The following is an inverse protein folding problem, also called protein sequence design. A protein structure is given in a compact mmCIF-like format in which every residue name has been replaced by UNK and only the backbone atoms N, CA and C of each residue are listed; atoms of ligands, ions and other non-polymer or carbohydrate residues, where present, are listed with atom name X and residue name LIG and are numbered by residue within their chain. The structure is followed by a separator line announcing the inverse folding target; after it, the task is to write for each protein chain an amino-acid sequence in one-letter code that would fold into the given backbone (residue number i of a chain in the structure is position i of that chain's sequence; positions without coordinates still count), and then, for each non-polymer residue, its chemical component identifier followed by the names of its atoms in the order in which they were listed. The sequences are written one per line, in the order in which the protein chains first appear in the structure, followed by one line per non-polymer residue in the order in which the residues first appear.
data_IF_930745613124
#
_entry.id   IF_930745613124
#
_cell.length_a   1.000
_cell.length_b   1.000
_cell.length_c   1.000
_cell.angle_alpha   90.00
_cell.angle_beta   90.00
_cell.angle_gamma   90.00
#
_symmetry.space_group_name_H-M   'P 1'
#
loop_
_entity.id
_entity.type
_entity.pdbx_description
1 polymer ?
#
# COMPACT_ATOMS: atom_id res chain seq x y z
N UNK A 1 -30.06 1.69 -11.53
CA UNK A 1 -28.48 2.21 -11.72
C UNK A 1 -29.16 3.42 -12.18
N UNK A 2 -29.72 3.99 -12.79
CA UNK A 2 -29.57 5.61 -13.63
C UNK A 2 -29.85 7.16 -12.24
N UNK A 3 -29.45 7.16 -11.06
CA UNK A 3 -29.79 7.69 -10.27
C UNK A 3 -28.19 8.13 -9.50
N UNK A 4 -27.02 7.55 -9.60
CA UNK A 4 -25.82 8.01 -9.18
C UNK A 4 -25.15 9.21 -10.32
N UNK A 5 -25.13 8.23 -11.52
CA UNK A 5 -24.95 8.55 -12.74
C UNK A 5 -24.60 10.30 -13.12
N UNK A 6 -25.99 11.02 -12.68
CA UNK A 6 -26.02 12.04 -12.58
C UNK A 6 -25.10 13.27 -11.47
N UNK A 7 -24.52 12.33 -10.29
CA UNK A 7 -23.86 13.56 -9.49
C UNK A 7 -22.18 13.63 -9.86
N UNK A 8 -22.46 14.58 -11.01
CA UNK A 8 -21.20 14.63 -11.71
C UNK A 8 -19.49 15.00 -10.72
N UNK A 9 -20.46 16.21 -9.59
CA UNK A 9 -19.65 17.01 -8.88
C UNK A 9 -19.71 15.83 -6.89
N UNK A 10 -19.63 14.66 -7.35
CA UNK A 10 -20.44 14.19 -5.56
C UNK A 10 -18.37 13.76 -5.44
N UNK A 11 -18.25 14.58 -4.41
CA UNK A 11 -16.25 14.39 -3.97
C UNK A 11 -16.57 13.08 -2.84
N UNK A 12 -17.65 12.93 -2.06
CA UNK A 12 -17.35 11.86 -1.29
C UNK A 12 -18.41 11.32 -1.52
N UNK A 13 -18.41 10.15 -1.20
CA UNK A 13 -19.36 8.46 -1.27
C UNK A 13 -19.31 7.51 -0.11
N UNK A 14 -20.33 7.58 0.58
CA UNK A 14 -20.14 6.35 1.89
C UNK A 14 -21.84 5.78 1.21
N UNK A 15 -20.96 4.03 0.86
CA UNK A 15 -22.15 3.20 0.94
C UNK A 15 -22.21 1.71 1.82
N UNK A 16 -21.77 2.35 3.34
CA UNK A 16 -20.90 1.64 4.20
C UNK A 16 -22.75 1.02 5.00
N UNK A 17 -22.49 -0.70 5.04
CA UNK A 17 -23.37 -1.42 5.79
C UNK A 17 -24.28 -2.10 4.69
N UNK A 18 -24.61 -2.01 3.58
CA UNK A 18 -25.51 -2.04 2.48
C UNK A 18 -24.93 -3.79 2.04
N UNK A 19 -25.88 -3.86 1.06
CA UNK A 19 -26.05 -5.17 0.36
C UNK A 19 -24.97 -5.46 -1.27
N UNK A 20 -23.99 -4.41 -1.04
CA UNK A 20 -23.21 -4.15 -2.63
C UNK A 20 -22.45 -5.43 -2.98
N UNK A 21 -22.70 -5.94 -3.97
CA UNK A 21 -21.75 -6.84 -4.54
C UNK A 21 -21.40 -6.38 -5.86
N UNK A 22 -21.37 -5.21 -6.21
CA UNK A 22 -20.24 -4.42 -7.47
C UNK A 22 -20.23 -3.02 -7.16
N UNK A 23 -19.28 -2.54 -6.97
CA UNK A 23 -18.71 -1.29 -7.20
C UNK A 23 -19.15 -0.52 -8.92
N UNK A 24 -19.87 -1.35 -9.71
CA UNK A 24 -20.10 -1.13 -11.56
C UNK A 24 -20.97 0.05 -10.66
N UNK A 25 -21.06 1.11 -11.73
CA UNK A 25 -22.19 1.97 -12.22
C UNK A 25 -21.38 3.56 -11.18
N UNK A 26 -20.00 3.33 -10.77
CA UNK A 26 -19.11 4.71 -9.82
C UNK A 26 -18.38 5.02 -11.01
N UNK A 27 -18.23 4.75 -12.57
CA UNK A 27 -17.35 4.69 -13.38
C UNK A 27 -17.69 6.29 -13.91
N UNK A 28 -18.51 6.82 -13.53
CA UNK A 28 -19.22 8.53 -13.87
C UNK A 28 -18.64 9.17 -13.10
N UNK A 29 -18.36 9.15 -11.77
CA UNK A 29 -18.18 9.90 -10.42
C UNK A 29 -16.54 10.30 -10.70
N UNK A 30 -16.28 11.70 -11.89
CA UNK A 30 -14.98 11.44 -12.13
C UNK A 30 -14.57 12.37 -10.73
N UNK A 31 -15.18 13.12 -10.20
CA UNK A 31 -14.57 14.26 -9.39
C UNK A 31 -14.66 13.42 -7.53
N UNK A 32 -14.73 12.19 -7.21
CA UNK A 32 -14.92 11.37 -5.95
C UNK A 32 -13.14 11.69 -5.76
N UNK A 33 -12.97 12.23 -4.58
CA UNK A 33 -12.03 11.98 -3.09
C UNK A 33 -12.14 11.22 -3.00
N UNK A 34 -13.49 10.82 -1.87
CA UNK A 34 -13.33 9.32 -0.70
C UNK A 34 -14.44 8.76 -1.47
N UNK A 35 -13.95 7.28 -1.26
CA UNK A 35 -14.98 6.18 -1.65
C UNK A 35 -14.88 5.39 -0.15
N UNK A 36 -16.10 4.83 0.54
CA UNK A 36 -16.07 4.15 1.42
C UNK A 36 -17.35 2.94 0.97
N UNK A 37 -17.11 2.01 0.85
CA UNK A 37 -17.87 0.72 0.70
C UNK A 37 -17.53 -0.07 1.64
N UNK A 38 -17.02 0.31 3.06
CA UNK A 38 -17.55 -0.85 4.31
C UNK A 38 -18.08 -1.19 4.21
N UNK A 39 -18.35 -2.70 4.97
CA UNK A 39 -19.00 -4.11 5.59
C UNK A 39 -20.61 -4.11 4.01
N UNK A 40 -19.60 -4.80 3.54
CA UNK A 40 -20.53 -5.14 2.22
C UNK A 40 -20.45 -6.56 1.71
N UNK A 41 -20.97 -6.97 0.16
CA UNK A 41 -20.65 -8.29 -0.29
C UNK A 41 -19.50 -8.16 -1.29
N UNK A 42 -18.76 -7.07 -1.35
CA UNK A 42 -17.95 -6.91 -2.56
C UNK A 42 -17.13 -7.99 -2.85
N UNK A 43 -16.85 -8.97 -4.03
CA UNK A 43 -16.01 -10.10 -4.25
C UNK A 43 -14.84 -9.93 -5.15
N UNK A 44 -15.29 -8.48 -5.96
CA UNK A 44 -14.17 -7.69 -6.77
C UNK A 44 -14.98 -6.24 -6.77
N UNK A 45 -13.85 -5.19 -7.36
CA UNK A 45 -14.33 -4.00 -7.19
C UNK A 45 -13.85 -3.71 -9.06
N UNK A 46 -14.86 -2.90 -9.76
CA UNK A 46 -14.63 -2.47 -10.82
C UNK A 46 -15.48 -1.46 -11.26
N UNK A 47 -15.06 -1.31 -12.40
CA UNK A 47 -15.48 0.47 -12.60
C UNK A 47 -15.07 1.40 -11.77
N UNK A 48 -13.72 1.57 -11.14
CA UNK A 48 -12.83 1.94 -10.36
C UNK A 48 -11.98 3.69 -11.14
N UNK A 49 -12.00 2.79 -12.28
CA UNK A 49 -10.81 3.17 -13.50
C UNK A 49 -10.47 4.57 -13.67
N UNK A 50 -11.99 5.20 -13.52
CA UNK A 50 -11.92 6.96 -14.29
C UNK A 50 -12.23 7.68 -12.85
N UNK A 51 -12.16 6.79 -11.73
CA UNK A 51 -11.74 7.93 -9.88
C UNK A 51 -10.08 8.26 -9.90
N UNK A 52 -9.87 8.97 -10.75
CA UNK A 52 -8.45 9.35 -10.44
C UNK A 52 -7.98 10.35 -9.59
N UNK A 53 -9.27 10.94 -9.10
CA UNK A 53 -8.78 11.88 -8.08
C UNK A 53 -9.04 11.31 -6.61
N UNK A 54 -9.37 9.63 -6.79
CA UNK A 54 -9.11 9.19 -5.31
C UNK A 54 -7.82 9.41 -4.42
N UNK A 55 -8.57 9.76 -3.34
CA UNK A 55 -7.37 10.05 -1.91
C UNK A 55 -7.82 9.21 -1.16
N UNK A 56 -9.22 8.74 -0.97
CA UNK A 56 -9.48 7.64 0.16
C UNK A 56 -10.06 6.61 -0.47
N UNK A 57 -9.76 4.95 -0.30
CA UNK A 57 -10.53 4.03 -0.82
C UNK A 57 -10.09 3.23 0.69
N UNK A 58 -12.19 2.81 1.19
CA UNK A 58 -12.01 2.12 2.12
C UNK A 58 -13.41 0.97 1.65
N UNK A 59 -12.52 -0.17 1.89
CA UNK A 59 -13.44 -1.66 1.33
C UNK A 59 -13.52 -2.38 2.50
N UNK A 60 -13.08 -2.05 3.70
CA UNK A 60 -13.21 -2.92 4.84
C UNK A 60 -14.53 -4.13 4.81
N UNK A 61 -14.25 -5.21 5.71
CA UNK A 61 -15.48 -5.89 6.24
C UNK A 61 -16.03 -6.32 4.48
N UNK A 62 -15.55 -6.94 3.48
CA UNK A 62 -15.79 -6.92 2.26
C UNK A 62 -15.47 -8.68 2.09
N UNK A 63 -15.61 -9.67 0.56
CA UNK A 63 -15.73 -10.56 0.57
C UNK A 63 -14.55 -10.66 -0.74
N UNK A 64 -13.55 -9.72 -0.35
CA UNK A 64 -12.44 -9.78 -1.77
C UNK A 64 -11.10 -10.60 -1.75
N UNK A 65 -10.84 -11.46 -2.68
CA UNK A 65 -9.98 -12.37 -2.83
C UNK A 65 -9.08 -11.64 -3.48
N UNK A 66 -8.61 -10.91 -3.28
CA UNK A 66 -7.52 -10.03 -4.23
C UNK A 66 -7.92 -8.90 -4.26
N UNK A 67 -6.73 -7.97 -3.93
CA UNK A 67 -6.98 -5.90 -4.05
C UNK A 67 -7.36 -6.04 -5.00
N UNK A 68 -7.98 -4.57 -5.33
CA UNK A 68 -8.49 -4.12 -6.47
C UNK A 68 -7.61 -3.41 -7.16
N UNK A 69 -7.49 -3.59 -8.70
CA UNK A 69 -6.32 -3.00 -9.59
C UNK A 69 -6.84 -1.45 -9.20
N UNK A 70 -5.84 -0.94 -9.26
CA UNK A 70 -5.99 0.61 -9.00
C UNK A 70 -5.10 1.43 -10.32
N UNK A 71 -5.18 0.97 -11.44
CA UNK A 71 -4.33 1.49 -12.79
C UNK A 71 -3.77 2.61 -12.40
N UNK A 72 -5.23 4.06 -12.60
CA UNK A 72 -4.92 5.44 -12.57
C UNK A 72 -5.18 5.98 -11.40
N UNK A 73 -5.14 5.49 -9.99
CA UNK A 73 -5.44 5.91 -8.89
C UNK A 73 -4.41 6.40 -8.44
N UNK A 74 -3.42 7.66 -8.82
CA UNK A 74 -2.41 7.76 -8.53
C UNK A 74 -1.90 9.13 -7.67
N UNK A 75 -3.24 9.37 -7.27
CA UNK A 75 -3.46 10.43 -5.95
C UNK A 75 -4.05 9.56 -5.06
N UNK A 76 -4.21 8.63 -4.71
CA UNK A 76 -4.50 7.55 -3.50
C UNK A 76 -3.17 7.83 -2.19
N UNK A 77 -4.05 8.06 -1.25
CA UNK A 77 -3.21 8.40 -0.12
C UNK A 77 -3.46 7.20 0.84
N UNK A 78 -4.68 6.47 1.37
CA UNK A 78 -5.29 5.98 1.94
C UNK A 78 -5.83 4.30 0.97
N UNK A 79 -5.98 3.48 1.78
CA UNK A 79 -6.62 2.35 1.32
C UNK A 79 -6.48 1.35 2.58
N UNK A 80 -8.32 1.22 2.73
CA UNK A 80 -8.22 0.50 3.60
C UNK A 80 -8.79 -0.93 3.02
N UNK A 81 -8.23 -2.40 3.47
CA UNK A 81 -8.48 -3.57 2.85
C UNK A 81 -8.93 -4.45 4.03
N UNK A 82 -9.34 -3.95 5.38
CA UNK A 82 -9.11 -4.85 6.39
C UNK A 82 -10.29 -5.70 6.07
N UNK A 83 -10.37 -7.05 7.09
CA UNK A 83 -11.70 -8.19 7.45
C UNK A 83 -11.88 -8.47 5.45
N UNK A 84 -10.97 -8.72 5.28
CA UNK A 84 -11.57 -9.35 3.55
C UNK A 84 -10.86 -11.24 3.55
N UNK A 85 -11.18 -11.82 2.34
CA UNK A 85 -10.28 -12.97 2.05
C UNK A 85 -9.12 -12.86 1.38
N UNK A 86 -8.22 -11.30 1.28
CA UNK A 86 -6.61 -11.40 0.56
C UNK A 86 -5.69 -12.10 0.87
N UNK A 87 -5.12 -13.16 0.04
CA UNK A 87 -4.50 -13.98 -0.09
C UNK A 87 -3.03 -13.64 -0.53
N UNK A 88 -2.77 -12.77 -1.38
CA UNK A 88 -1.56 -12.13 -1.66
C UNK A 88 -2.10 -10.58 -2.38
N UNK A 89 -0.85 -9.50 -2.12
CA UNK A 89 -0.97 -7.86 -2.44
C UNK A 89 -0.30 -7.94 -3.87
N UNK A 90 -0.06 -9.51 -4.57
CA UNK A 90 0.71 -9.05 -6.41
C UNK A 90 0.10 -8.19 -7.02
N UNK A 91 -1.70 -7.98 -6.61
CA UNK A 91 -2.49 -6.71 -7.44
C UNK A 91 -1.91 -5.75 -7.52
N UNK A 92 -1.91 -5.04 -6.27
CA UNK A 92 -1.11 -3.77 -5.77
C UNK A 92 0.50 -3.71 -6.64
N UNK A 93 0.84 -4.45 -6.84
CA UNK A 93 2.28 -4.05 -7.16
C UNK A 93 2.67 -3.97 -8.57
N UNK A 94 1.43 -4.44 -9.17
CA UNK A 94 1.02 -3.24 -10.69
C UNK A 94 0.28 -2.04 -10.92
N UNK A 95 0.69 -1.59 -9.75
CA UNK A 95 -0.24 -0.24 -9.53
C UNK A 95 0.99 0.58 -9.43
N UNK A 96 0.63 2.15 -9.71
CA UNK A 96 2.02 3.09 -9.24
C UNK A 96 1.11 3.66 -8.65
N UNK A 97 1.33 3.86 -6.95
CA UNK A 97 0.74 4.36 -6.15
C UNK A 97 1.23 5.34 -5.52
N UNK A 98 2.42 5.87 -5.86
CA UNK A 98 3.85 7.16 -5.27
C UNK A 98 3.24 8.50 -4.00
N UNK A 99 2.18 8.01 -3.85
CA UNK A 99 1.72 9.02 -2.60
C UNK A 99 0.61 8.33 -1.62
N UNK A 100 0.92 6.90 -1.80
CA UNK A 100 0.04 6.46 -1.06
C UNK A 100 1.26 6.92 0.56
N UNK A 101 0.05 6.60 1.57
CA UNK A 101 0.82 7.25 2.96
C UNK A 101 0.04 5.96 4.23
N UNK A 102 -1.18 5.56 3.89
CA UNK A 102 -1.44 4.61 4.74
C UNK A 102 -2.40 3.12 3.67
N UNK A 103 -1.53 1.81 4.17
CA UNK A 103 -1.96 0.40 3.27
C UNK A 103 -2.46 -0.03 4.41
N UNK A 104 -3.19 -0.79 4.50
CA UNK A 104 -4.34 -1.33 6.14
C UNK A 104 -5.04 -2.20 5.35
N UNK A 105 -4.45 -3.36 5.33
CA UNK A 105 -4.81 -5.06 5.22
C UNK A 105 -4.71 -6.06 6.55
N UNK A 106 -5.23 -5.50 7.19
CA UNK A 106 -5.32 -6.69 8.84
C UNK A 106 -6.65 -7.68 8.65
N UNK A 107 -6.78 -8.69 8.97
CA UNK A 107 -7.52 -9.49 9.07
C UNK A 107 -7.42 -9.94 7.56
N UNK A 108 -6.70 -10.43 7.26
CA UNK A 108 -6.76 -11.64 5.85
C UNK A 108 -5.80 -12.70 6.03
N UNK A 109 -5.60 -13.22 4.94
CA UNK A 109 -4.73 -14.15 4.93
C UNK A 109 -3.62 -14.28 3.90
N UNK A 110 -2.86 -13.00 3.77
CA UNK A 110 -1.79 -12.94 3.12
C UNK A 110 -0.81 -13.44 3.86
N UNK A 111 -0.12 -14.45 2.82
CA UNK A 111 1.56 -15.10 3.20
C UNK A 111 2.66 -14.28 3.22
N UNK A 112 2.68 -13.85 2.14
CA UNK A 112 3.91 -13.03 1.26
C UNK A 112 3.11 -11.44 1.31
N UNK A 113 4.74 -10.83 1.17
CA UNK A 113 4.46 -8.75 0.86
C UNK A 113 5.44 -9.06 -0.88
N UNK A 114 4.48 -8.78 -1.45
CA UNK A 114 5.60 -8.62 -3.23
C UNK A 114 6.53 -7.20 -2.22
N UNK A 115 7.49 -6.96 -3.68
CA UNK A 115 8.21 -5.35 -3.53
C UNK A 115 7.22 -4.39 -3.22
N UNK A 116 7.45 -3.79 -2.37
CA UNK A 116 6.92 -2.09 -2.28
C UNK A 116 7.41 -0.86 -2.55
N UNK A 117 8.65 -1.25 -3.59
CA UNK A 117 9.93 0.00 -3.35
C UNK A 117 9.10 0.85 -4.31
N UNK A 118 7.68 1.03 -4.66
CA UNK A 118 7.09 2.07 -5.63
C UNK A 118 6.15 2.81 -4.56
N UNK A 119 6.20 2.58 -3.05
CA UNK A 119 5.32 3.11 -2.68
C UNK A 119 6.09 4.22 -1.32
N UNK A 120 6.64 4.93 -2.36
CA UNK A 120 7.46 6.01 -1.57
C UNK A 120 7.42 6.92 -0.23
N UNK A 121 6.31 7.09 -0.63
CA UNK A 121 5.44 7.92 0.71
C UNK A 121 4.77 7.48 1.51
N UNK A 122 4.95 5.69 1.44
CA UNK A 122 4.42 4.97 2.40
C UNK A 122 4.67 5.00 4.07
N UNK A 123 3.90 5.82 5.10
CA UNK A 123 4.21 6.08 6.05
C UNK A 123 3.53 4.81 7.14
N UNK A 124 2.45 4.50 6.84
CA UNK A 124 2.03 3.23 7.88
C UNK A 124 1.25 1.78 7.22
N UNK A 125 1.95 0.91 7.36
CA UNK A 125 1.90 -0.26 6.88
C UNK A 125 0.75 -1.53 7.89
N UNK A 126 -0.54 -1.74 7.90
CA UNK A 126 -0.98 -2.75 8.82
C UNK A 126 -1.42 -4.02 8.30
N UNK A 127 -0.64 -5.17 8.96
CA UNK A 127 -0.52 -6.23 8.15
C UNK A 127 -1.17 -7.32 9.49
N UNK A 128 -1.72 -6.77 10.70
CA UNK A 128 -1.89 -7.56 12.00
C UNK A 128 -3.39 -8.67 11.02
N UNK A 129 -2.83 -9.78 11.90
CA UNK A 129 -3.90 -11.10 11.83
C UNK A 129 -3.93 -11.15 10.68
N UNK A 130 -2.65 -11.92 9.72
CA UNK A 130 -2.50 -12.16 8.78
C UNK A 130 -1.44 -13.58 8.51
N UNK A 131 -1.19 -14.38 7.61
CA UNK A 131 -1.04 -15.42 7.83
C UNK A 131 1.14 -15.58 7.70
N UNK A 132 1.72 -14.57 7.72
CA UNK A 132 3.04 -14.33 6.80
C UNK A 132 3.82 -15.14 8.30
N UNK A 133 4.79 -15.65 7.56
CA UNK A 133 5.81 -17.07 8.19
C UNK A 133 6.95 -16.66 8.41
N UNK A 134 7.42 -15.93 7.12
CA UNK A 134 8.74 -15.55 7.23
C UNK A 134 9.53 -14.17 7.50
N UNK A 135 9.96 -13.60 8.15
CA UNK A 135 10.64 -12.59 7.94
C UNK A 135 11.49 -12.15 6.92
N UNK A 136 11.88 -12.83 6.58
CA UNK A 136 13.19 -12.43 5.38
C UNK A 136 12.19 -11.76 4.30
N UNK A 137 10.85 -12.44 3.80
CA UNK A 137 9.85 -12.25 2.98
C UNK A 137 9.17 -10.45 3.12
N UNK A 138 8.77 -10.32 4.71
CA UNK A 138 8.94 -9.08 5.35
C UNK A 138 9.76 -7.68 4.81
N UNK A 139 11.16 -8.26 4.91
CA UNK A 139 12.34 -7.71 5.07
C UNK A 139 12.80 -7.12 3.15
N UNK A 140 12.42 -8.32 2.56
CA UNK A 140 12.65 -7.79 1.02
C UNK A 140 11.69 -7.28 0.24
N UNK A 141 9.86 -7.44 1.00
CA UNK A 141 8.94 -6.40 0.72
C UNK A 141 8.56 -5.16 0.76
N UNK A 142 9.69 -4.77 2.12
CA UNK A 142 9.75 -3.63 2.59
C UNK A 142 11.15 -2.38 1.76
N UNK A 143 12.05 -3.44 1.28
CA UNK A 143 13.10 -2.82 1.15
C UNK A 143 12.77 -1.98 -0.24
N UNK A 144 13.15 -0.53 0.46
CA UNK A 144 12.94 0.97 -0.77
C UNK A 144 11.56 1.45 -0.23
N UNK A 145 11.27 1.11 0.57
CA UNK A 145 10.37 1.96 1.91
C UNK A 145 10.81 2.84 2.47
N UNK A 146 10.92 4.27 2.12
CA UNK A 146 12.31 4.68 2.85
C UNK A 146 11.60 5.77 3.82
N UNK A 147 10.09 6.28 3.15
CA UNK A 147 9.35 6.60 4.06
C UNK A 147 8.81 5.93 5.29
N UNK A 148 8.75 4.47 5.38
CA UNK A 148 7.81 4.04 6.50
C UNK A 148 8.07 4.12 7.99
N UNK A 149 7.29 4.69 8.83
CA UNK A 149 7.31 5.04 9.80
C UNK A 149 7.02 4.05 10.86
N UNK A 150 5.57 3.18 10.66
CA UNK A 150 5.05 2.38 11.71
C UNK A 150 4.45 0.89 10.44
N UNK A 151 4.45 -0.06 11.54
CA UNK A 151 4.46 -1.20 10.89
C UNK A 151 3.67 -2.38 11.56
N UNK A 152 2.92 -2.91 11.19
CA UNK A 152 1.46 -3.68 12.30
C UNK A 152 1.90 -5.15 12.13
N UNK A 153 2.21 -6.23 12.83
CA UNK A 153 2.42 -7.45 12.28
C UNK A 153 2.03 -8.44 12.82
N UNK A 154 1.23 -7.85 14.52
CA UNK A 154 0.61 -8.70 15.38
C UNK A 154 -0.95 -9.47 14.78
N UNK A 155 -0.48 -10.66 15.61
CA UNK A 155 -1.20 -12.37 15.49
C UNK A 155 -0.60 -12.74 14.22
N UNK A 156 0.56 -12.49 13.48
CA UNK A 156 1.49 -13.34 12.01
C UNK A 156 2.26 -14.37 12.87
N UNK A 157 1.98 -15.43 12.02
CA UNK A 157 3.25 -16.76 12.76
C UNK A 157 4.74 -16.26 12.59
N UNK A 158 4.99 -15.29 11.84
CA UNK A 158 6.43 -14.72 12.13
C UNK A 158 6.90 -14.33 13.34
N UNK A 159 6.47 -13.93 14.39
CA UNK A 159 6.66 -13.60 15.27
C UNK A 159 6.98 -14.25 16.31
N UNK A 160 6.75 -15.77 16.17
CA UNK A 160 7.40 -17.11 16.94
C UNK A 160 8.61 -17.13 16.23
N UNK A 161 9.51 -16.43 15.24
CA UNK A 161 10.74 -16.60 15.39
C UNK A 161 11.70 -15.49 16.68
N UNK A 162 12.40 -16.07 16.72
CA UNK A 162 13.39 -15.51 17.86
C UNK A 162 14.08 -14.36 17.29
N UNK A 163 14.03 -13.13 18.19
CA UNK A 163 14.87 -11.39 17.64
C UNK A 163 14.07 -11.21 16.27
N UNK A 164 12.72 -11.51 16.05
CA UNK A 164 12.00 -11.17 14.51
C UNK A 164 12.08 -9.33 14.62
N UNK A 165 11.61 -8.64 16.05
CA UNK A 165 11.48 -7.41 16.01
C UNK A 165 13.36 -6.33 16.01
N UNK A 166 14.05 -6.59 16.43
CA UNK A 166 15.00 -6.90 16.23
C UNK A 166 15.91 -6.65 14.50
N UNK A 167 15.89 -7.67 14.45
CA UNK A 167 15.86 -8.14 12.82
C UNK A 167 15.10 -7.14 12.19
N UNK A 168 13.95 -6.79 12.16
CA UNK A 168 13.31 -6.26 10.85
C UNK A 168 13.56 -5.20 11.44
N UNK A 169 14.13 -4.25 12.46
CA UNK A 169 14.58 -2.76 12.85
C UNK A 169 15.56 -2.66 12.16
N UNK A 170 16.60 -3.49 12.07
CA UNK A 170 17.78 -3.62 11.42
C UNK A 170 17.43 -3.25 9.55
N UNK A 171 16.40 -3.99 9.05
CA UNK A 171 16.35 -4.23 7.72
C UNK A 171 15.77 -2.57 7.02
N UNK A 172 14.73 -2.43 8.38
CA UNK A 172 13.72 -0.84 7.95
C UNK A 172 14.69 -0.25 8.39
N UNK A 173 15.88 0.33 9.06
CA UNK A 173 15.78 1.51 10.15
C UNK A 173 15.52 2.73 10.42
N UNK A 174 14.46 3.26 9.37
CA UNK A 174 13.44 4.05 9.56
C UNK A 174 12.51 4.13 10.31
N UNK A 175 11.79 2.85 10.84
CA UNK A 175 10.78 2.66 11.43
C UNK A 175 11.13 2.99 12.94
N UNK A 176 9.76 3.87 13.39
CA UNK A 176 9.54 4.66 14.43
C UNK A 176 8.53 4.00 15.75
N UNK A 177 8.06 2.82 14.77
CA UNK A 177 6.70 1.98 15.75
C UNK A 177 6.57 0.89 15.13
N UNK A 178 6.76 -0.42 15.50
CA UNK A 178 6.47 -1.80 15.53
C UNK A 178 5.29 -2.26 16.22
N UNK A 179 4.29 -2.78 15.92
CA UNK A 179 3.29 -3.30 16.77
C UNK A 179 2.20 -2.55 18.01
N UNK A 180 2.46 -1.03 17.69
CA UNK A 180 2.18 0.47 19.03
C UNK A 180 2.97 0.55 19.57
N UNK A 181 4.14 -0.03 19.58
CA UNK A 181 5.38 -0.18 20.55
C UNK A 181 6.42 0.79 19.85
N UNK A 182 6.83 1.55 20.50
CA UNK A 182 7.71 2.58 19.61
C UNK A 182 9.38 1.42 19.86
N UNK A 183 9.66 2.15 18.46
CA UNK A 183 11.14 1.09 18.08
C UNK A 183 11.93 2.65 18.93
N UNK A 184 12.09 2.07 20.31
CA UNK A 184 12.62 3.44 20.97
C UNK A 184 14.52 3.07 20.56
N UNK A 185 15.20 4.31 20.40
CA UNK A 185 16.37 4.65 20.33
C UNK A 185 17.29 3.52 20.26
N UNK A 186 17.46 2.50 19.54
CA UNK A 186 18.48 0.80 19.68
C UNK A 186 19.38 1.12 18.75
N UNK A 187 19.00 2.45 17.48
CA UNK A 187 20.23 2.99 16.72
C UNK A 187 20.72 4.43 17.23
N UNK A 188 21.75 4.41 18.22
CA UNK A 188 22.81 4.83 18.41
C UNK A 188 23.88 4.42 16.93
N UNK A 189 24.07 5.36 16.35
CA UNK A 189 25.36 5.59 15.26
C UNK A 189 25.91 4.35 14.27
N UNK A 190 25.48 5.06 13.24
CA UNK A 190 26.68 4.30 12.31
C UNK A 190 26.13 2.46 11.64
N UNK A 191 25.05 2.95 10.36
CA UNK A 191 26.16 2.43 9.20
C UNK A 191 24.95 2.85 7.69
N UNK A 192 25.45 3.97 7.21
CA UNK A 192 24.68 4.39 5.43
C UNK A 192 25.06 2.59 5.07
N UNK A 193 24.52 1.57 4.97
CA UNK A 193 23.79 0.55 3.72
C UNK A 193 23.18 1.40 2.64
N UNK A 194 24.55 1.51 1.94
CA UNK A 194 24.25 2.13 0.11
C UNK A 194 23.23 1.05 -0.24
N UNK A 195 22.20 1.48 -0.45
CA UNK A 195 21.01 0.69 -1.19
C UNK A 195 21.60 0.02 -2.58
N UNK A 196 21.91 -1.27 -2.69
CA UNK A 196 21.85 -1.63 -4.12
C UNK A 196 20.19 -1.44 -4.99
N UNK A 197 20.07 -0.28 -5.73
CA UNK A 197 19.20 -0.02 -6.29
C UNK A 197 18.55 -1.42 -6.90
N UNK A 198 17.24 -1.68 -6.79
CA UNK A 198 16.54 -2.84 -7.66
C UNK A 198 16.95 -1.97 -9.48
N UNK A 199 17.00 -2.75 -10.09
CA UNK A 199 16.84 -2.47 -12.08
C UNK A 199 15.75 -2.08 -12.01
N UNK A 200 15.07 -1.04 -12.74
CA UNK A 200 13.84 -0.73 -13.12
C UNK A 200 13.14 0.06 -11.87
N UNK A 201 13.70 0.73 -10.68
CA UNK A 201 12.82 1.04 -9.88
C UNK A 201 12.99 2.76 -10.27
N UNK A 202 11.76 3.46 -9.92
CA UNK A 202 11.75 4.63 -10.22
C UNK A 202 12.78 5.77 -9.96
N UNK A 203 13.67 5.42 -8.75
CA UNK A 203 15.08 5.69 -8.50
C UNK A 203 16.21 5.58 -9.61
N UNK A 204 16.23 4.69 -10.06
CA UNK A 204 17.30 4.25 -11.21
C UNK A 204 16.90 4.61 -12.24
N UNK A 205 15.39 5.12 -12.35
CA UNK A 205 15.43 6.02 -13.87
C UNK A 205 15.74 7.43 -13.57
N UNK A 206 14.78 7.96 -12.33
CA UNK A 206 15.27 9.29 -12.03
C UNK A 206 17.12 9.56 -11.64
N UNK A 207 18.00 8.13 -11.71
CA UNK A 207 19.16 8.45 -11.52
C UNK A 207 20.03 8.58 -13.08
N UNK A 208 19.37 8.01 -13.76
CA UNK A 208 19.69 7.51 -15.32
C UNK A 208 19.53 8.45 -16.21
N UNK A 209 18.37 9.07 -15.88
CA UNK A 209 17.45 10.65 -16.66
C UNK A 209 18.97 11.63 -15.53
N UNK A 210 19.37 11.70 -14.56
CA UNK A 210 20.32 13.05 -14.29
C UNK A 210 21.53 12.71 -14.91
N UNK A 211 21.93 11.62 -14.72
CA UNK A 211 23.27 11.22 -15.83
C UNK A 211 23.31 11.69 -16.98
N UNK A 212 22.33 11.37 -17.71
CA UNK A 212 22.51 11.56 -19.15
C UNK A 212 21.95 12.77 -18.89
N UNK A 213 21.74 13.79 -18.39
CA UNK A 213 21.35 14.76 -18.40
C UNK A 213 22.79 15.96 -17.98
N UNK A 214 23.53 15.32 -17.34
CA UNK A 214 24.92 16.12 -17.00
C UNK A 214 25.92 15.75 -17.96
N UNK A 215 25.31 14.28 -18.45
CA UNK A 215 26.64 14.05 -19.98
C UNK A 215 26.38 15.24 -21.06
N UNK A 216 25.23 15.28 -21.08
CA UNK A 216 25.20 16.19 -22.58
C UNK A 216 25.41 17.83 -21.81
N UNK A 217 25.00 18.24 -20.70
CA UNK A 217 25.40 19.28 -20.43
C UNK A 217 27.49 19.82 -20.14
N UNK A 218 28.17 18.60 -20.59
CA UNK A 218 29.75 18.37 -20.70
C UNK A 218 30.25 18.74 -21.71
N UNK A 219 28.54 18.07 -22.94
CA UNK A 219 29.31 18.11 -24.43
C UNK A 219 29.23 19.81 -24.92
N UNK A 220 29.30 21.03 -24.00
CA UNK A 220 29.28 22.50 -24.40
C UNK A 220 30.09 22.93 -23.74
#
# INVERSE_FOLDING_TARGET
SAGLESLKSLQKLSLDHNELISTTGLSHMYTLLHLSCSHNHLTSVEGLENNALLHTLDLRANSLAAPPRLPNQVLLRELHLDDNSISSLQGLSACWLPLMQHLSVAQNRITELPTMADYVSLEKLDLQFNCISELQNVCEGLEGCLSLREVHLTGNPLQQESGWRSSLLQAVPGLQAVDEQAAGDALGSSAVRRSRLAPGSFLSLCQAHLQEASELQQQH
#
